data_IF_552902010493
#
_entry.id   IF_552902010493
#
_cell.length_a   1.000
_cell.length_b   1.000
_cell.length_c   1.000
_cell.angle_alpha   90.00
_cell.angle_beta   90.00
_cell.angle_gamma   90.00
#
_symmetry.space_group_name_H-M   'P 1'
#
loop_
_entity.id
_entity.type
_entity.pdbx_description
1 polymer ?
#
# COMPACT_ATOMS: atom_id res chain seq x y z
N UNK A 1 16.33 62.71 6.14
CA UNK A 1 15.19 62.19 5.75
C UNK A 1 16.19 60.68 5.61
N UNK A 2 15.64 59.95 6.59
CA UNK A 2 16.38 58.21 6.13
C UNK A 2 15.57 57.23 6.13
N UNK A 3 15.88 57.05 4.69
CA UNK A 3 15.26 55.87 4.30
C UNK A 3 15.07 54.61 5.04
N UNK A 4 14.18 54.27 5.51
CA UNK A 4 14.21 52.60 6.20
C UNK A 4 13.62 51.68 4.61
N UNK A 5 14.79 50.91 4.45
CA UNK A 5 14.43 49.69 3.24
C UNK A 5 14.16 48.56 4.07
N UNK A 6 12.77 48.31 4.51
CA UNK A 6 11.82 47.18 5.08
C UNK A 6 12.53 46.18 3.95
N UNK A 7 13.13 45.18 4.27
CA UNK A 7 13.32 43.88 3.58
C UNK A 7 12.38 42.79 4.06
N UNK A 8 11.47 42.79 2.75
CA UNK A 8 10.23 41.86 3.53
C UNK A 8 11.10 40.19 3.07
N UNK A 9 11.17 39.79 3.97
CA UNK A 9 11.88 38.57 3.73
C UNK A 9 10.77 37.36 3.89
N UNK A 10 10.47 36.67 2.44
CA UNK A 10 9.32 35.94 2.19
C UNK A 10 9.88 34.79 2.47
N UNK A 11 9.92 34.04 3.51
CA UNK A 11 9.95 32.64 3.78
C UNK A 11 9.06 31.91 3.27
N UNK A 12 9.37 31.10 1.87
CA UNK A 12 8.70 30.06 0.88
C UNK A 12 9.24 28.99 1.75
N UNK A 13 8.25 28.33 2.72
CA UNK A 13 8.10 27.16 3.12
C UNK A 13 7.40 26.27 1.84
N UNK A 14 8.87 25.89 1.98
CA UNK A 14 8.35 24.71 0.53
C UNK A 14 7.83 23.64 1.52
N UNK A 15 6.74 23.55 1.58
CA UNK A 15 6.13 22.08 1.87
C UNK A 15 7.15 20.47 1.36
N UNK A 16 7.58 20.05 1.56
CA UNK A 16 7.80 18.95 1.37
C UNK A 16 7.31 18.18 1.35
N UNK A 17 6.31 18.11 -0.15
CA UNK A 17 5.06 16.75 -0.37
C UNK A 17 6.05 15.85 -0.36
N UNK A 18 5.93 15.11 0.95
CA UNK A 18 6.63 13.56 1.03
C UNK A 18 5.85 12.90 -0.09
N UNK A 19 6.61 12.61 -1.51
CA UNK A 19 6.54 11.80 -2.30
C UNK A 19 5.01 10.22 -2.04
N UNK A 20 4.29 9.98 -2.33
CA UNK A 20 3.61 8.66 -2.19
C UNK A 20 4.19 7.70 -2.55
N UNK A 21 4.53 6.83 -1.80
CA UNK A 21 4.83 5.41 -2.21
C UNK A 21 4.11 4.30 -2.87
N UNK A 22 4.32 3.90 -3.97
CA UNK A 22 4.02 3.24 -4.90
C UNK A 22 3.79 1.70 -4.59
N UNK A 23 2.29 1.44 -4.93
CA UNK A 23 1.96 0.29 -4.32
C UNK A 23 1.14 -0.51 -5.45
N UNK A 24 1.42 -1.91 -5.55
CA UNK A 24 0.62 -2.92 -5.97
C UNK A 24 -0.24 -3.80 -5.20
N UNK A 25 -1.25 -4.06 -5.84
CA UNK A 25 -2.25 -4.85 -5.10
C UNK A 25 -2.39 -5.98 -5.95
N UNK A 26 -2.30 -7.38 -4.94
CA UNK A 26 -2.18 -8.67 -5.58
C UNK A 26 -3.68 -9.27 -5.64
N UNK A 27 -4.20 -9.96 -6.18
CA UNK A 27 -5.80 -10.96 -6.23
C UNK A 27 -5.57 -11.54 -4.56
N UNK A 28 -6.31 -11.48 -4.08
CA UNK A 28 -6.19 -12.05 -2.93
C UNK A 28 -7.06 -13.39 -2.54
N UNK A 29 -6.42 -14.43 -2.00
CA UNK A 29 -6.27 -16.10 -2.55
C UNK A 29 -7.92 -16.36 -1.99
N UNK A 30 -8.41 -16.71 -2.34
CA UNK A 30 -9.85 -17.49 -1.71
C UNK A 30 -9.91 -19.04 -1.71
N UNK A 31 -8.69 -19.31 -1.84
CA UNK A 31 -8.69 -20.67 -2.09
C UNK A 31 -9.81 -21.57 -0.34
N UNK A 32 -9.36 -20.74 0.35
CA UNK A 32 -10.02 -21.21 1.36
C UNK A 32 -11.24 -21.28 2.27
N UNK A 33 -12.19 -20.42 0.92
CA UNK A 33 -13.90 -20.20 0.78
C UNK A 33 -14.51 -20.61 -0.46
N UNK A 34 -13.51 -21.27 -1.41
CA UNK A 34 -14.14 -21.65 -2.78
C UNK A 34 -15.57 -22.51 -2.61
N UNK A 35 -15.75 -23.22 -1.72
CA UNK A 35 -16.92 -24.06 -1.56
C UNK A 35 -18.23 -23.31 -1.16
N UNK A 36 -17.51 -21.82 -0.19
CA UNK A 36 -18.28 -21.03 0.58
C UNK A 36 -19.04 -20.40 -0.60
N UNK A 37 -18.15 -19.77 -1.53
CA UNK A 37 -18.41 -19.21 -2.76
C UNK A 37 -18.97 -19.92 -3.56
N UNK A 38 -18.97 -20.55 -4.09
CA UNK A 38 -20.03 -21.80 -4.94
C UNK A 38 -21.36 -22.07 -4.50
N UNK A 39 -21.33 -22.03 -2.87
CA UNK A 39 -22.63 -22.21 -1.87
C UNK A 39 -23.29 -20.94 -2.20
N UNK A 40 -22.81 -19.62 -2.55
CA UNK A 40 -23.53 -18.39 -2.26
C UNK A 40 -24.06 -17.75 -3.92
N UNK A 41 -23.31 -18.12 -4.89
CA UNK A 41 -23.37 -17.70 -6.45
C UNK A 41 -23.79 -18.82 -7.13
N UNK A 42 -23.76 -20.21 -6.62
CA UNK A 42 -24.53 -21.49 -7.69
C UNK A 42 -23.26 -21.78 -8.57
N UNK A 43 -22.18 -21.27 -8.83
CA UNK A 43 -20.71 -21.31 -9.76
C UNK A 43 -19.45 -20.71 -8.89
N UNK A 44 -18.66 -21.09 -9.49
CA UNK A 44 -17.30 -21.33 -9.03
C UNK A 44 -16.99 -19.44 -9.43
N UNK A 45 -16.81 -18.22 -8.89
CA UNK A 45 -16.63 -17.11 -8.90
C UNK A 45 -15.08 -16.91 -8.21
N UNK A 46 -14.42 -15.47 -9.47
CA UNK A 46 -12.79 -15.09 -9.18
C UNK A 46 -13.08 -13.86 -7.81
N UNK A 47 -13.65 -14.22 -6.86
CA UNK A 47 -14.27 -13.46 -5.84
C UNK A 47 -12.65 -12.59 -5.54
N UNK A 48 -11.19 -12.91 -5.24
CA UNK A 48 -10.10 -12.48 -5.21
C UNK A 48 -10.29 -10.79 -6.28
N UNK A 49 -10.36 -11.23 -7.12
CA UNK A 49 -10.28 -10.64 -8.50
C UNK A 49 -11.12 -8.89 -7.93
N UNK A 50 -12.23 -9.64 -8.00
CA UNK A 50 -13.37 -8.33 -7.63
C UNK A 50 -13.02 -7.77 -5.97
N UNK A 51 -12.53 -8.31 -5.16
CA UNK A 51 -11.98 -7.39 -4.18
C UNK A 51 -10.72 -6.69 -4.38
N UNK A 52 -10.20 -7.45 -5.37
CA UNK A 52 -8.65 -6.44 -5.78
C UNK A 52 -9.18 -4.70 -6.13
N UNK A 53 -10.41 -5.10 -7.15
CA UNK A 53 -10.94 -3.99 -8.12
C UNK A 53 -11.26 -2.86 -7.25
N UNK A 54 -12.01 -3.71 -6.03
CA UNK A 54 -12.70 -2.39 -4.82
C UNK A 54 -11.60 -1.92 -3.96
N UNK A 55 -10.38 -2.92 -3.90
CA UNK A 55 -9.45 -2.43 -3.17
C UNK A 55 -8.78 -0.78 -3.76
N UNK A 56 -8.10 -1.32 -4.93
CA UNK A 56 -8.01 -0.54 -5.91
C UNK A 56 -8.56 1.08 -5.61
N UNK A 57 -9.60 0.60 -6.18
CA UNK A 57 -10.58 1.72 -6.44
C UNK A 57 -10.44 2.56 -4.80
N UNK A 58 -10.59 1.38 -3.88
CA UNK A 58 -10.80 2.91 -2.63
C UNK A 58 -9.15 3.29 -1.79
N UNK A 59 -8.12 2.64 -2.71
CA UNK A 59 -6.54 3.45 -2.29
C UNK A 59 -6.71 4.20 -3.11
N UNK A 60 -7.15 4.48 -3.81
CA UNK A 60 -6.76 5.57 -5.55
C UNK A 60 -7.93 6.13 -4.91
N UNK A 61 -8.78 6.20 -4.07
CA UNK A 61 -10.09 7.49 -3.83
C UNK A 61 -9.01 8.11 -2.45
N UNK A 62 -8.84 7.42 -1.33
CA UNK A 62 -8.25 7.47 -0.39
C UNK A 62 -6.40 8.54 -0.63
N UNK A 63 -6.11 8.48 -1.77
CA UNK A 63 -5.00 9.33 -2.30
C UNK A 63 -3.37 9.09 -1.02
N UNK A 64 -3.04 7.87 -0.43
CA UNK A 64 -2.48 8.08 0.58
C UNK A 64 -1.29 7.29 -0.36
N UNK A 65 -0.99 6.45 -1.22
CA UNK A 65 -0.47 5.81 -2.20
C UNK A 65 -0.62 5.83 -4.13
N UNK A 66 0.23 5.56 -4.58
CA UNK A 66 0.18 6.11 -5.87
C UNK A 66 0.08 4.38 -5.99
N UNK A 67 -1.56 3.88 -6.71
CA UNK A 67 -1.37 2.75 -7.23
C UNK A 67 -0.58 2.27 -8.32
N UNK A 68 -0.06 1.46 -8.60
CA UNK A 68 0.40 0.58 -10.05
C UNK A 68 -0.07 -0.78 -10.48
N UNK A 69 -0.45 -0.55 -11.61
CA UNK A 69 -1.27 -1.82 -12.11
C UNK A 69 -0.56 -2.50 -12.65
N UNK A 70 -0.37 -4.15 -12.02
CA UNK A 70 0.30 -5.51 -12.55
C UNK A 70 -0.82 -6.12 -13.26
N UNK A 71 -2.01 -6.45 -13.11
CA UNK A 71 -2.68 -7.45 -13.48
C UNK A 71 -2.54 -7.30 -15.27
N UNK A 72 -2.44 -6.06 -15.68
CA UNK A 72 -2.45 -5.58 -17.33
C UNK A 72 -1.38 -5.30 -16.96
N UNK A 73 -0.45 -4.99 -16.63
CA UNK A 73 1.04 -4.99 -17.35
C UNK A 73 1.25 -5.45 -18.44
N UNK A 74 0.96 -6.00 -18.89
CA UNK A 74 1.44 -6.61 -20.21
C UNK A 74 0.84 -6.16 -21.68
N UNK A 75 -0.22 -5.91 -20.99
CA UNK A 75 -1.35 -4.76 -22.22
C UNK A 75 -0.66 -3.21 -21.86
N UNK A 76 0.11 -2.97 -20.96
CA UNK A 76 0.79 -1.68 -21.19
C UNK A 76 2.08 -2.13 -21.99
N UNK A 77 2.92 -3.04 -21.60
CA UNK A 77 3.98 -3.43 -22.77
C UNK A 77 3.98 -3.27 -23.85
N UNK A 78 2.42 -4.03 -24.51
CA UNK A 78 2.39 -4.28 -25.71
C UNK A 78 1.92 -2.99 -26.23
N UNK A 79 1.15 -1.83 -26.04
CA UNK A 79 1.07 -1.13 -26.11
C UNK A 79 2.03 0.20 -26.58
N UNK A 80 3.24 0.24 -25.57
CA UNK A 80 4.27 0.39 -25.48
C UNK A 80 5.18 0.42 -26.79
N UNK A 81 5.26 -1.10 -26.99
CA UNK A 81 5.76 -1.89 -28.25
C UNK A 81 5.21 -1.67 -29.42
N UNK A 82 3.63 -1.39 -29.50
CA UNK A 82 2.79 -0.65 -30.16
C UNK A 82 3.77 0.57 -30.65
N UNK A 83 3.58 1.37 -29.95
CA UNK A 83 4.05 2.58 -30.15
C UNK A 83 5.37 2.99 -30.61
N UNK A 84 5.73 2.22 -30.29
CA UNK A 84 7.61 2.11 -30.79
C UNK A 84 7.61 1.61 -32.01
N UNK A 85 6.63 1.01 -32.93
CA UNK A 85 6.54 0.09 -34.25
C UNK A 85 6.52 0.93 -35.44
N UNK A 86 6.40 2.76 -35.08
CA UNK A 86 6.48 3.62 -35.44
C UNK A 86 5.10 3.16 -36.69
N UNK A 87 4.33 3.06 -36.10
CA UNK A 87 2.54 3.16 -36.78
C UNK A 87 1.88 4.09 -35.75
N UNK A 88 2.20 4.79 -34.66
CA UNK A 88 1.25 5.80 -33.91
C UNK A 88 1.83 6.79 -34.38
N UNK A 89 0.92 8.01 -34.33
CA UNK A 89 1.00 9.19 -34.59
C UNK A 89 2.52 9.64 -33.46
N UNK A 90 3.58 10.36 -34.43
CA UNK A 90 4.86 11.46 -33.66
C UNK A 90 4.29 11.95 -32.60
N UNK A 91 4.45 11.83 -31.56
CA UNK A 91 4.46 12.60 -30.23
C UNK A 91 3.09 12.17 -29.10
N UNK A 92 2.39 11.52 -29.71
CA UNK A 92 0.86 10.25 -29.00
C UNK A 92 1.79 9.02 -28.09
N UNK A 93 2.02 8.33 -28.90
CA UNK A 93 2.61 6.90 -27.91
C UNK A 93 3.32 6.94 -26.75
N UNK A 94 3.00 5.81 -26.01
CA UNK A 94 3.76 5.97 -24.41
C UNK A 94 4.98 5.33 -24.77
N UNK A 95 6.23 6.41 -24.12
CA UNK A 95 7.38 5.64 -23.89
C UNK A 95 7.70 4.02 -23.21
N UNK A 96 8.86 3.72 -24.08
CA UNK A 96 9.36 2.48 -23.39
C UNK A 96 9.95 2.96 -22.04
N UNK A 97 10.32 2.01 -20.73
CA UNK A 97 10.62 3.01 -19.54
C UNK A 97 10.18 3.54 -18.50
N UNK A 98 9.19 4.24 -18.64
CA UNK A 98 8.21 4.79 -17.49
C UNK A 98 7.03 4.13 -17.05
N UNK A 99 7.58 2.81 -17.38
CA UNK A 99 6.57 2.01 -16.22
C UNK A 99 6.96 2.46 -14.47
N UNK A 100 6.52 3.10 -13.81
CA UNK A 100 6.75 3.02 -12.34
C UNK A 100 6.67 1.71 -11.50
N UNK A 101 7.88 1.44 -11.00
CA UNK A 101 7.80 0.31 -10.28
C UNK A 101 7.27 0.57 -8.49
N UNK A 102 6.66 -0.97 -8.40
CA UNK A 102 5.76 -0.66 -6.48
C UNK A 102 6.94 -0.93 -6.14
N UNK A 103 7.10 -0.22 -5.01
CA UNK A 103 7.95 0.29 -3.95
C UNK A 103 7.17 -1.05 -2.73
N UNK A 104 5.87 -1.11 -2.98
CA UNK A 104 5.24 -1.89 -1.83
C UNK A 104 4.33 -3.01 -2.59
N UNK A 105 4.08 -3.72 -2.07
CA UNK A 105 2.96 -4.77 -2.68
C UNK A 105 1.63 -5.43 -1.51
N UNK A 106 0.94 -4.89 -1.50
CA UNK A 106 -0.46 -5.60 -0.83
C UNK A 106 -0.92 -6.46 -1.03
N UNK A 107 -1.04 -7.63 -0.31
CA UNK A 107 -1.32 -9.12 -0.50
C UNK A 107 -2.50 -9.89 0.17
N UNK A 108 -3.23 -10.69 0.24
CA UNK A 108 -4.24 -10.69 1.31
C UNK A 108 -5.07 -12.45 0.69
N UNK A 109 -5.37 -13.04 1.81
CA UNK A 109 -6.41 -13.87 1.58
C UNK A 109 -7.93 -13.25 2.12
N UNK A 110 -8.61 -14.16 1.53
CA UNK A 110 -9.69 -14.45 2.19
C UNK A 110 -10.52 -15.65 3.06
N UNK A 111 -10.05 -15.27 4.31
CA UNK A 111 -10.47 -16.50 5.72
C UNK A 111 -12.17 -16.56 5.59
N UNK A 112 -13.18 -15.86 5.06
CA UNK A 112 -14.02 -16.11 5.69
C UNK A 112 -14.86 -15.26 4.68
N UNK A 113 -16.09 -16.03 3.89
CA UNK A 113 -16.62 -15.61 3.11
C UNK A 113 -17.64 -16.55 3.01
N UNK A 114 -19.21 -15.96 3.82
CA UNK A 114 -20.46 -16.69 4.07
C UNK A 114 -21.41 -16.19 5.12
N UNK A 115 -22.68 -16.46 4.83
CA UNK A 115 -23.69 -16.44 5.29
C UNK A 115 -24.26 -16.75 7.07
N UNK A 116 -24.38 -16.44 7.79
CA UNK A 116 -24.70 -16.65 8.64
C UNK A 116 -26.12 -16.33 9.15
N UNK A 117 -26.96 -17.64 8.38
CA UNK A 117 -28.70 -17.37 8.60
C UNK A 117 -28.91 -17.85 9.33
N UNK A 118 -29.31 -17.23 10.68
CA UNK A 118 -29.83 -18.32 11.93
C UNK A 118 -31.53 -18.25 11.87
N UNK A 119 -32.16 -18.88 11.24
CA UNK A 119 -33.50 -19.10 11.34
C UNK A 119 -33.83 -19.68 12.81
N UNK A 120 -34.62 -18.86 13.63
CA UNK A 120 -35.24 -18.66 14.81
C UNK A 120 -36.84 -18.89 14.21
N UNK A 121 -36.74 -20.66 14.57
CA UNK A 121 -38.41 -20.42 13.78
C UNK A 121 -38.81 -21.41 15.49
N UNK A 122 -39.68 -20.70 15.74
CA UNK A 122 -40.33 -20.73 17.16
C UNK A 122 -41.78 -21.20 16.48
N UNK A 123 -42.10 -21.95 15.31
CA UNK A 123 -43.54 -22.58 15.21
C UNK A 123 -43.65 -24.16 15.62
N UNK A 124 -44.72 -24.13 16.75
CA UNK A 124 -45.09 -25.22 17.08
C UNK A 124 -46.53 -24.70 16.12
N UNK A 125 -46.58 -25.18 15.19
CA UNK A 125 -47.96 -25.26 14.20
C UNK A 125 -48.78 -26.43 14.88
N UNK A 126 -49.31 -25.90 15.85
CA UNK A 126 -50.81 -26.87 16.07
C UNK A 126 -51.56 -26.30 14.84
N UNK A 127 -52.04 -27.77 14.22
CA UNK A 127 -52.63 -27.39 12.81
C UNK A 127 -54.10 -27.53 13.45
N UNK A 128 -55.28 -26.53 13.72
CA UNK A 128 -56.20 -26.34 13.70
C UNK A 128 -56.95 -26.76 12.81
N UNK A 129 -57.46 -28.13 12.76
CA UNK A 129 -58.31 -28.40 11.93
C UNK A 129 -59.55 -27.87 11.61
N UNK A 130 -59.62 -27.15 10.20
CA UNK A 130 -60.34 -26.12 9.93
C UNK A 130 -60.38 -24.33 9.71
N UNK A 131 -59.04 -24.34 9.87
CA UNK A 131 -58.68 -22.76 9.75
C UNK A 131 -57.40 -22.77 8.49
N UNK A 132 -57.90 -22.59 7.47
CA UNK A 132 -56.73 -22.17 6.49
C UNK A 132 -55.88 -21.38 6.61
N UNK A 133 -54.94 -21.36 7.22
CA UNK A 133 -53.46 -20.33 7.05
C UNK A 133 -53.13 -20.59 8.50
N UNK A 134 -51.68 -21.10 8.59
CA UNK A 134 -51.43 -20.97 9.60
C UNK A 134 -50.00 -19.35 9.57
N UNK A 135 -50.68 -18.80 10.80
CA UNK A 135 -49.96 -17.17 10.56
C UNK A 135 -48.94 -17.32 11.27
N UNK A 136 -47.58 -18.19 10.78
CA UNK A 136 -46.06 -18.25 11.62
C UNK A 136 -45.53 -16.91 11.68
N UNK A 137 -45.39 -16.11 12.50
CA UNK A 137 -44.59 -14.50 11.75
C UNK A 137 -43.51 -15.34 11.74
N UNK A 138 -42.29 -15.49 10.81
CA UNK A 138 -41.12 -15.95 11.01
C UNK A 138 -40.42 -14.34 11.14
N UNK A 139 -39.27 -14.24 12.03
CA UNK A 139 -38.20 -13.55 12.15
C UNK A 139 -36.69 -14.19 11.69
N UNK A 140 -36.59 -13.72 10.35
CA UNK A 140 -35.27 -14.18 9.77
C UNK A 140 -34.01 -12.83 10.29
N UNK A 141 -33.21 -13.84 11.02
CA UNK A 141 -32.01 -12.37 10.87
C UNK A 141 -31.30 -13.27 10.20
N UNK A 142 -30.51 -12.12 8.75
CA UNK A 142 -29.84 -12.90 7.67
C UNK A 142 -28.46 -12.12 8.03
N UNK A 143 -27.34 -12.67 8.10
CA UNK A 143 -26.22 -12.10 8.74
C UNK A 143 -25.29 -12.39 7.44
N UNK A 144 -24.45 -11.56 7.12
CA UNK A 144 -23.37 -12.19 6.04
C UNK A 144 -21.91 -11.09 7.18
N UNK A 145 -20.81 -12.31 6.49
CA UNK A 145 -19.43 -12.05 7.18
C UNK A 145 -18.32 -12.34 6.12
N UNK A 146 -17.81 -11.34 6.13
CA UNK A 146 -16.78 -11.38 5.53
C UNK A 146 -15.14 -11.19 6.22
N UNK A 147 -14.02 -11.99 6.01
CA UNK A 147 -12.80 -12.00 6.33
C UNK A 147 -11.71 -11.41 6.00
N UNK A 148 -11.00 -10.16 5.70
CA UNK A 148 -10.13 -10.47 5.13
C UNK A 148 -8.39 -10.31 5.74
N UNK A 149 -7.65 -11.14 5.37
CA UNK A 149 -6.27 -10.77 6.01
C UNK A 149 -5.48 -10.14 5.35
N UNK A 150 -4.23 -8.91 5.30
CA UNK A 150 -3.83 -8.40 4.49
C UNK A 150 -2.47 -8.53 5.14
N UNK A 151 -1.17 -8.38 3.78
CA UNK A 151 0.75 -7.98 4.30
C UNK A 151 0.49 -7.20 3.27
N UNK A 152 1.28 -6.04 4.10
CA UNK A 152 1.98 -4.93 3.23
C UNK A 152 3.54 -5.28 2.97
N UNK A 153 3.94 -5.73 1.75
CA UNK A 153 5.08 -6.12 1.84
C UNK A 153 5.94 -5.51 1.12
N UNK A 154 7.41 -4.94 1.59
CA UNK A 154 8.52 -4.10 0.98
C UNK A 154 8.74 -5.00 -0.31
N UNK A 155 8.91 -4.49 -1.83
CA UNK A 155 8.63 -5.17 -2.47
C UNK A 155 10.42 -5.49 -3.17
N UNK A 156 11.51 -4.24 -2.41
CA UNK A 156 13.05 -4.53 -2.65
C UNK A 156 13.33 -5.33 -1.61
N UNK A 157 12.94 -5.34 -0.61
CA UNK A 157 13.77 -6.20 0.60
C UNK A 157 12.62 -7.47 1.14
N UNK A 158 11.35 -7.61 0.16
CA UNK A 158 10.40 -8.68 0.38
C UNK A 158 9.92 -8.99 2.32
N UNK A 159 10.60 -7.63 3.04
CA UNK A 159 9.99 -7.29 4.49
C UNK A 159 8.23 -7.21 4.78
N UNK A 160 7.99 -7.94 5.59
CA UNK A 160 6.54 -7.69 5.64
C UNK A 160 6.30 -6.34 6.64
N UNK A 161 5.90 -5.07 6.40
CA UNK A 161 5.96 -3.86 7.31
C UNK A 161 4.63 -4.08 8.07
N UNK A 162 3.32 -4.62 7.30
CA UNK A 162 2.51 -4.73 8.19
C UNK A 162 1.34 -5.82 8.02
N UNK A 163 0.69 -6.60 8.65
CA UNK A 163 -0.26 -7.38 8.52
C UNK A 163 -1.40 -6.55 8.95
N UNK A 164 -2.67 -7.31 9.00
CA UNK A 164 -3.85 -7.21 10.02
C UNK A 164 -5.18 -8.00 9.09
N UNK A 165 -6.19 -7.81 9.95
CA UNK A 165 -7.47 -8.78 9.12
C UNK A 165 -7.80 -7.24 9.58
N UNK A 166 -8.94 -7.53 8.50
CA UNK A 166 -10.40 -6.71 8.48
C UNK A 166 -11.77 -7.75 8.36
N UNK A 167 -12.64 -7.80 9.57
CA UNK A 167 -13.85 -7.87 9.45
C UNK A 167 -14.96 -7.35 9.33
N UNK A 168 -15.59 -7.55 7.89
CA UNK A 168 -17.19 -7.12 7.57
C UNK A 168 -17.87 -7.35 7.78
N UNK A 169 -19.54 -7.04 8.43
CA UNK A 169 -20.40 -7.62 9.08
C UNK A 169 -21.59 -7.27 7.72
N UNK A 170 -22.69 -7.68 7.54
CA UNK A 170 -23.90 -7.07 7.25
C UNK A 170 -24.92 -8.00 7.62
N UNK A 171 -25.88 -7.09 8.57
CA UNK A 171 -27.46 -7.83 9.16
C UNK A 171 -28.55 -7.23 8.59
N UNK A 172 -29.21 -7.99 8.22
CA UNK A 172 -30.62 -7.10 7.81
C UNK A 172 -31.82 -8.59 8.16
N UNK A 173 -32.66 -7.76 9.27
CA UNK A 173 -33.59 -8.62 10.03
C UNK A 173 -35.43 -8.33 8.98
N UNK A 174 -35.72 -9.23 8.47
CA UNK A 174 -36.87 -9.31 7.39
C UNK A 174 -37.96 -10.07 8.31
N UNK A 175 -38.96 -8.85 8.68
CA UNK A 175 -40.21 -9.38 9.27
C UNK A 175 -41.07 -9.22 8.44
N UNK A 176 -41.67 -10.67 7.35
CA UNK A 176 -42.77 -11.07 6.56
C UNK A 176 -41.71 -11.37 5.35
N UNK A 177 -42.52 -12.56 4.86
CA UNK A 177 -42.34 -12.61 3.19
C UNK A 177 -41.46 -12.79 2.34
N UNK A 178 -40.20 -13.89 2.38
CA UNK A 178 -40.05 -14.29 1.22
C UNK A 178 -38.39 -14.54 0.98
N UNK A 179 -37.96 -15.33 0.83
CA UNK A 179 -36.52 -15.91 -0.09
C UNK A 179 -35.64 -14.99 -1.19
N UNK A 180 -36.83 -14.22 -1.44
CA UNK A 180 -36.88 -13.11 -2.43
C UNK A 180 -34.92 -12.15 -2.41
N UNK A 181 -34.72 -11.71 -1.05
CA UNK A 181 -33.98 -10.95 -1.20
C UNK A 181 -32.54 -11.14 -1.67
N UNK A 182 -32.21 -12.40 -1.59
CA UNK A 182 -30.93 -12.90 -1.96
C UNK A 182 -31.06 -12.57 -3.52
N UNK A 183 -31.88 -12.77 -4.11
CA UNK A 183 -32.27 -13.06 -5.52
C UNK A 183 -31.94 -11.51 -5.93
N UNK A 184 -31.56 -10.10 -5.28
CA UNK A 184 -30.71 -9.02 -5.92
C UNK A 184 -30.01 -9.36 -7.66
N UNK A 185 -30.66 -9.34 -8.03
CA UNK A 185 -29.42 -9.77 -9.84
C UNK A 185 -28.59 -10.79 -10.14
N UNK A 186 -28.11 -11.79 -9.20
CA UNK A 186 -27.56 -12.65 -9.34
C UNK A 186 -28.29 -13.83 -10.04
N UNK A 187 -28.34 -13.78 -11.36
CA UNK A 187 -29.29 -14.96 -12.00
C UNK A 187 -28.09 -15.94 -11.87
N UNK A 188 -29.15 -16.87 -11.25
CA UNK A 188 -28.07 -18.39 -11.22
C UNK A 188 -27.40 -18.68 -12.51
N UNK A 189 -26.01 -18.61 -12.39
CA UNK A 189 -25.31 -19.41 -13.58
C UNK A 189 -24.17 -18.10 -14.25
N UNK A 190 -24.80 -17.06 -13.93
CA UNK A 190 -23.93 -15.75 -14.45
C UNK A 190 -22.28 -15.22 -13.63
N UNK A 191 -21.63 -14.94 -14.58
CA UNK A 191 -20.49 -14.04 -13.41
C UNK A 191 -20.94 -12.91 -12.70
N UNK A 192 -20.62 -13.15 -11.59
CA UNK A 192 -20.89 -11.82 -10.50
C UNK A 192 -19.96 -10.40 -10.89
N UNK A 193 -20.69 -9.40 -11.38
CA UNK A 193 -19.43 -8.14 -11.75
C UNK A 193 -19.33 -7.65 -9.51
N UNK A 194 -18.99 -7.95 -9.18
CA UNK A 194 -18.44 -7.79 -7.50
C UNK A 194 -18.18 -5.83 -7.63
N UNK A 195 -17.97 -5.13 -8.60
CA UNK A 195 -18.25 -3.20 -8.87
C UNK A 195 -19.19 -2.91 -9.04
N UNK A 196 -20.34 -3.74 -9.14
CA UNK A 196 -21.86 -3.05 -9.65
C UNK A 196 -22.46 -3.26 -8.72
N UNK A 197 -23.05 -1.60 -8.65
CA UNK A 197 -24.02 -1.65 -7.49
C UNK A 197 -25.00 -2.27 -7.14
N UNK A 198 -25.37 -3.19 -8.02
CA UNK A 198 -26.27 -4.95 -7.51
C UNK A 198 -25.66 -5.41 -6.31
N UNK A 199 -24.48 -5.67 -6.84
CA UNK A 199 -23.84 -6.90 -5.85
C UNK A 199 -23.82 -5.61 -4.66
N UNK A 200 -23.67 -4.38 -4.43
CA UNK A 200 -23.17 -3.59 -3.70
C UNK A 200 -24.33 -3.64 -2.15
N UNK A 201 -25.21 -3.85 -3.06
CA UNK A 201 -27.14 -3.70 -2.13
C UNK A 201 -27.38 -5.24 -1.91
N UNK A 202 -26.32 -6.46 -2.07
CA UNK A 202 -26.76 -7.78 -1.65
C UNK A 202 -26.09 -7.74 0.02
N UNK A 203 -26.31 -8.49 0.80
CA UNK A 203 -26.25 -8.63 2.49
C UNK A 203 -24.55 -8.86 2.20
N UNK A 204 -24.39 -10.08 1.53
CA UNK A 204 -22.63 -10.10 1.32
C UNK A 204 -21.63 -9.05 0.36
N UNK A 205 -22.32 -8.27 -0.46
CA UNK A 205 -21.68 -7.24 -0.97
C UNK A 205 -21.35 -5.79 0.21
N UNK A 206 -22.04 -5.68 0.55
CA UNK A 206 -22.15 -4.98 1.87
C UNK A 206 -21.27 -5.73 3.27
N UNK A 207 -21.17 -6.65 3.48
CA UNK A 207 -20.23 -7.01 4.00
C UNK A 207 -18.99 -7.10 3.46
N UNK A 208 -18.93 -7.22 2.16
CA UNK A 208 -17.61 -7.24 1.58
C UNK A 208 -16.94 -5.53 1.37
N UNK A 209 -17.84 -4.87 1.51
CA UNK A 209 -17.76 -2.79 1.31
C UNK A 209 -16.73 -2.39 2.55
N UNK A 210 -17.56 -3.33 3.81
CA UNK A 210 -17.36 -2.81 4.67
C UNK A 210 -15.96 -3.32 5.61
N UNK A 211 -15.68 -4.96 5.08
CA UNK A 211 -14.09 -5.41 5.11
C UNK A 211 -13.29 -4.17 4.55
N UNK A 212 -13.13 -4.16 2.97
CA UNK A 212 -12.66 -3.09 2.60
C UNK A 212 -12.65 -1.83 2.20
N UNK A 213 -13.53 -1.33 3.45
CA UNK A 213 -13.32 0.29 3.86
C UNK A 213 -12.70 0.23 5.43
N UNK A 214 -12.43 -1.16 6.07
CA UNK A 214 -11.95 -1.24 7.27
C UNK A 214 -10.37 -1.75 6.91
N UNK A 215 -10.12 -2.24 6.26
CA UNK A 215 -8.81 -2.47 5.36
C UNK A 215 -8.10 -1.25 5.08
N UNK A 216 -8.84 -0.42 4.14
CA UNK A 216 -8.19 0.81 4.09
C UNK A 216 -8.42 1.76 5.28
N UNK A 217 -8.71 1.80 5.85
CA UNK A 217 -8.30 2.41 7.40
C UNK A 217 -7.41 2.12 7.85
N UNK A 218 -7.29 0.52 8.52
CA UNK A 218 -5.99 0.07 8.64
C UNK A 218 -4.53 0.81 8.17
N UNK A 219 -4.88 0.29 6.57
CA UNK A 219 -3.48 0.71 5.88
C UNK A 219 -3.05 2.44 6.00
N UNK A 220 -4.07 2.83 6.26
CA UNK A 220 -3.81 4.57 6.70
C UNK A 220 -3.26 4.61 7.51
N UNK A 221 -3.19 3.85 9.14
CA UNK A 221 -2.28 3.96 9.80
C UNK A 221 -1.41 3.35 9.96
N UNK A 222 -0.68 2.71 9.06
CA UNK A 222 0.65 1.95 9.16
C UNK A 222 1.50 2.79 8.63
N UNK A 223 2.56 2.53 9.70
CA UNK A 223 4.03 3.59 9.55
C UNK A 223 4.74 3.06 8.62
N UNK A 224 4.89 3.91 7.48
CA UNK A 224 5.81 3.71 6.32
C UNK A 224 6.87 3.80 6.55
N UNK A 225 7.72 4.43 7.38
CA UNK A 225 8.81 4.91 7.56
C UNK A 225 9.75 4.16 8.31
N UNK A 226 9.16 2.96 8.75
CA UNK A 226 9.76 1.96 9.52
C UNK A 226 10.76 0.84 8.14
N UNK A 227 10.92 1.35 7.15
CA UNK A 227 11.58 0.48 6.04
C UNK A 227 12.73 1.41 5.61
N UNK A 228 12.62 2.51 5.88
CA UNK A 228 13.67 3.65 5.62
C UNK A 228 14.92 3.65 6.05
N UNK A 229 14.22 3.49 7.70
CA UNK A 229 15.68 3.03 8.92
C UNK A 229 16.38 2.25 8.87
N UNK A 230 16.35 0.91 8.48
CA UNK A 230 16.92 -0.22 8.08
C UNK A 230 18.10 0.15 6.72
N UNK A 231 17.61 0.46 6.05
CA UNK A 231 18.23 1.05 4.59
C UNK A 231 19.56 1.65 4.94
N UNK A 232 19.36 3.08 6.27
CA UNK A 232 20.70 4.10 6.38
C UNK A 232 21.16 3.45 7.48
N UNK A 233 21.04 2.18 8.17
CA UNK A 233 21.66 1.54 9.38
C UNK A 233 23.59 1.10 8.38
N UNK A 234 23.06 0.87 7.13
CA UNK A 234 23.95 0.09 6.40
C UNK A 234 24.79 1.44 5.36
N UNK A 235 24.17 2.46 5.51
CA UNK A 235 24.69 3.43 4.70
C UNK A 235 26.61 3.44 4.51
N UNK A 236 27.10 3.56 3.80
CA UNK A 236 28.48 3.65 3.53
C UNK A 236 28.56 4.69 2.04
N UNK A 237 27.48 6.12 2.48
CA UNK A 237 28.02 7.07 1.95
C UNK A 237 29.27 8.14 2.07
N UNK A 238 29.67 8.96 1.53
CA UNK A 238 30.80 9.58 1.09
C UNK A 238 30.62 11.20 0.95
N UNK A 239 31.30 12.23 1.98
CA UNK A 239 31.48 13.59 1.42
C UNK A 239 32.12 14.00 -0.12
N UNK A 240 31.16 14.79 -0.58
CA UNK A 240 30.88 15.03 -1.78
C UNK A 240 31.44 16.59 -2.15
N UNK A 241 30.99 17.25 -0.88
CA UNK A 241 31.69 18.76 -1.01
C UNK A 241 30.84 19.18 0.44
N UNK A 242 31.99 20.08 0.84
CA UNK A 242 31.88 20.99 2.55
C UNK A 242 31.91 22.55 1.86
N UNK A 243 30.86 23.18 2.54
CA UNK A 243 31.35 24.33 2.27
C UNK A 243 30.23 25.28 3.00
N UNK A 244 31.39 26.81 3.51
CA UNK A 244 30.36 27.42 4.52
C UNK A 244 29.10 26.61 5.53
N UNK A 245 29.85 25.73 5.91
CA UNK A 245 29.03 24.78 7.28
C UNK A 245 27.59 23.68 6.34
N UNK A 246 27.74 24.03 5.01
CA UNK A 246 26.95 23.17 4.52
C UNK A 246 27.43 21.97 3.65
N UNK A 247 26.88 20.41 4.10
CA UNK A 247 27.62 19.52 3.91
C UNK A 247 26.69 18.90 2.99
N UNK A 248 27.51 18.37 1.68
CA UNK A 248 27.21 17.03 0.40
C UNK A 248 27.42 15.96 0.57
N UNK A 249 26.74 15.18 0.54
CA UNK A 249 27.06 13.63 0.81
C UNK A 249 26.42 12.84 -0.97
N UNK A 250 27.22 12.12 -1.05
CA UNK A 250 26.61 11.02 -2.31
C UNK A 250 25.63 10.42 -2.08
N UNK A 251 25.04 10.34 -1.55
CA UNK A 251 23.58 9.21 -1.16
C UNK A 251 22.51 10.35 -0.98
N UNK A 252 21.39 9.86 -1.49
CA UNK A 252 19.72 10.42 -2.01
C UNK A 252 18.96 9.89 -1.38
N UNK A 253 17.47 10.40 -2.44
CA UNK A 253 16.45 9.45 -2.16
C UNK A 253 16.45 7.81 -2.66
N UNK A 254 17.50 7.77 -3.50
CA UNK A 254 17.64 6.26 -3.85
C UNK A 254 18.41 5.62 -2.79
N UNK A 255 19.23 5.84 -1.61
CA UNK A 255 19.59 5.25 -0.67
C UNK A 255 19.20 5.14 0.75
N UNK A 256 17.44 5.65 0.36
CA UNK A 256 16.48 5.70 1.90
C UNK A 256 16.85 6.85 2.56
N UNK A 257 17.52 7.95 2.00
CA UNK A 257 17.66 9.27 2.73
C UNK A 257 16.93 10.35 3.05
N UNK A 258 16.22 10.62 3.99
CA UNK A 258 14.94 11.55 4.08
C UNK A 258 15.75 12.86 4.75
N UNK A 259 15.02 13.83 4.41
CA UNK A 259 15.19 14.98 5.00
C UNK A 259 14.60 14.90 6.99
N UNK A 260 15.77 15.26 7.95
CA UNK A 260 15.42 15.67 8.88
C UNK A 260 16.46 14.16 9.57
N UNK A 261 17.09 13.17 8.88
CA UNK A 261 17.26 12.19 9.36
C UNK A 261 19.27 12.81 9.51
N UNK A 262 19.65 12.48 10.88
CA UNK A 262 21.34 12.85 11.31
C UNK A 262 21.94 11.44 11.35
N UNK A 263 23.26 11.82 10.86
CA UNK A 263 24.48 10.64 11.04
C UNK A 263 25.40 11.57 11.44
N UNK A 264 26.51 10.31 11.28
CA UNK A 264 27.50 10.45 12.10
C UNK A 264 28.55 10.52 10.91
N UNK A 265 29.66 11.68 11.09
CA UNK A 265 30.89 11.98 9.74
C UNK A 265 32.31 11.64 10.70
N UNK A 266 32.97 10.86 9.59
CA UNK A 266 34.10 10.34 10.15
C UNK A 266 35.22 10.64 9.05
N UNK A 267 36.15 10.87 9.74
CA UNK A 267 37.62 11.40 8.85
C UNK A 267 38.08 9.81 8.57
N UNK A 268 38.41 9.80 7.02
CA UNK A 268 39.06 8.70 6.81
C UNK A 268 40.53 8.04 7.00
N UNK A 269 41.09 7.41 7.30
CA UNK A 269 42.05 7.53 8.34
C UNK A 269 42.83 6.14 7.52
N UNK A 270 44.07 5.59 8.04
CA UNK A 270 44.46 4.59 7.60
C UNK A 270 44.41 3.14 7.01
N UNK A 271 44.20 2.99 5.65
CA UNK A 271 44.01 1.79 5.14
C UNK A 271 44.45 0.62 6.10
N UNK A 272 44.14 -0.42 6.39
CA UNK A 272 44.55 -1.51 7.49
C UNK A 272 44.64 -2.94 5.72
N UNK A 273 45.44 -3.22 5.10
CA UNK A 273 45.91 -4.15 4.38
C UNK A 273 46.28 -5.48 5.01
N UNK A 274 45.92 -6.74 3.96
CA UNK A 274 46.35 -7.65 4.35
C UNK A 274 47.63 -7.74 4.06
N UNK A 275 48.73 -8.44 4.87
CA UNK A 275 50.52 -8.33 4.55
C UNK A 275 50.49 -9.10 3.05
N UNK A 276 49.43 -10.26 3.37
CA UNK A 276 49.85 -11.37 2.14
C UNK A 276 49.42 -10.57 0.53
N UNK A 277 47.95 -10.82 0.78
CA UNK A 277 47.88 -10.44 -0.57
C UNK A 277 47.80 -8.61 -1.01
N UNK A 278 47.92 -8.02 -0.25
CA UNK A 278 47.46 -6.48 -0.33
C UNK A 278 45.96 -6.10 -0.69
N UNK A 279 45.34 -6.71 -0.34
CA UNK A 279 43.78 -6.51 0.10
C UNK A 279 43.39 -5.66 1.36
N UNK A 280 42.64 -4.43 0.87
CA UNK A 280 42.06 -3.61 2.23
C UNK A 280 41.52 -4.16 2.80
N UNK A 281 41.63 -4.65 4.12
CA UNK A 281 40.58 -5.46 4.99
C UNK A 281 40.22 -4.08 6.13
N UNK A 282 40.21 -3.25 6.04
CA UNK A 282 39.70 -2.36 6.86
C UNK A 282 40.54 -0.56 6.80
N UNK A 283 39.24 0.11 7.16
CA UNK A 283 39.98 1.54 7.13
C UNK A 283 39.48 2.06 8.36
N UNK A 284 40.45 2.62 9.16
CA UNK A 284 40.52 3.10 10.19
C UNK A 284 39.69 4.48 9.88
N UNK A 285 38.94 4.60 10.81
CA UNK A 285 37.91 6.02 11.06
C UNK A 285 37.33 6.52 12.28
N UNK A 286 37.56 7.68 12.28
CA UNK A 286 37.89 8.61 12.86
C UNK A 286 36.42 9.18 13.50
N UNK A 287 35.22 9.48 14.53
CA UNK A 287 34.07 10.48 14.32
C UNK A 287 34.62 11.88 14.89
N UNK A 288 34.35 12.94 13.85
CA UNK A 288 34.55 14.47 13.35
C UNK A 288 33.45 14.95 13.70
N UNK A 289 32.53 14.99 13.42
CA UNK A 289 30.97 15.56 13.83
C UNK A 289 29.62 14.65 13.28
N UNK A 290 28.89 15.48 13.43
CA UNK A 290 26.86 14.99 12.70
C UNK A 290 26.56 15.90 11.68
N UNK A 291 26.61 15.32 10.76
CA UNK A 291 25.43 16.10 9.44
C UNK A 291 23.90 15.66 9.33
N UNK A 292 23.14 16.74 9.57
CA UNK A 292 21.74 16.61 9.33
C UNK A 292 21.11 16.36 8.34
N UNK A 293 20.52 16.15 7.77
CA UNK A 293 20.11 16.14 6.23
C UNK A 293 18.58 17.00 6.31
N UNK A 294 18.77 18.01 5.27
CA UNK A 294 18.23 19.44 4.87
C UNK A 294 17.03 18.79 4.05
N UNK A 295 18.03 19.06 2.48
CA UNK A 295 17.51 18.72 0.70
C UNK A 295 18.20 17.16 0.78
N UNK A 296 17.26 16.33 -0.15
CA UNK A 296 17.45 15.38 -0.83
C UNK A 296 17.11 15.42 -2.21
N UNK A 297 18.03 14.81 -2.86
CA UNK A 297 17.56 14.80 -4.27
C UNK A 297 17.94 13.59 -4.49
N UNK A 298 17.86 12.53 -5.56
CA UNK A 298 18.18 11.03 -6.15
C UNK A 298 19.14 10.46 -6.03
N UNK A 299 20.06 11.27 -5.75
CA UNK A 299 21.48 10.74 -6.10
C UNK A 299 22.46 11.44 -4.44
N UNK A 300 22.14 12.93 -3.94
CA UNK A 300 23.04 13.24 -3.32
C UNK A 300 21.82 13.79 -2.30
N UNK A 301 22.42 14.26 -1.31
CA UNK A 301 21.58 14.88 0.16
C UNK A 301 22.17 15.84 0.28
N UNK A 302 21.93 17.46 1.21
CA UNK A 302 22.22 18.38 1.15
C UNK A 302 22.27 18.66 2.88
N UNK A 303 22.89 19.34 3.75
CA UNK A 303 22.29 19.25 4.91
C UNK A 303 23.31 19.93 6.18
N UNK A 304 22.99 20.12 7.21
CA UNK A 304 24.02 21.15 8.00
C UNK A 304 24.91 20.25 8.46
N UNK A 305 26.25 20.22 8.58
CA UNK A 305 27.15 19.75 9.53
C UNK A 305 27.52 20.66 10.99
N UNK A 306 27.74 19.74 11.96
CA UNK A 306 28.03 19.91 13.35
C UNK A 306 28.70 19.51 13.73
N UNK A 307 30.46 19.93 14.13
CA UNK A 307 31.41 19.32 14.37
C UNK A 307 32.71 19.82 14.63
N UNK A 308 33.48 19.70 15.53
CA UNK A 308 35.11 20.40 15.74
C UNK A 308 36.17 20.27 14.47
N UNK A 309 35.94 19.56 13.77
CA UNK A 309 37.11 19.36 12.72
C UNK A 309 35.85 19.61 11.45
N UNK A 310 36.72 20.22 10.25
CA UNK A 310 35.79 20.12 8.99
C UNK A 310 36.05 18.94 8.10
N UNK A 311 34.94 18.61 7.75
CA UNK A 311 35.07 17.34 6.84
C UNK A 311 35.67 17.88 5.69
N UNK A 312 36.32 16.74 5.50
CA UNK A 312 37.08 16.79 3.92
C UNK A 312 36.15 15.62 2.83
N UNK A 313 36.25 15.92 1.37
CA UNK A 313 35.95 15.42 0.47
C UNK A 313 36.40 14.13 0.53
N UNK A 314 35.41 12.78 0.24
CA UNK A 314 36.44 11.30 0.71
C UNK A 314 35.53 10.80 2.24
N UNK A 315 35.70 12.02 3.25
CA UNK A 315 34.93 11.40 4.42
C UNK A 315 33.54 10.25 4.17
N UNK A 316 33.75 9.48 5.35
CA UNK A 316 32.45 8.97 5.24
C UNK A 316 31.50 8.81 6.42
N UNK A 317 29.50 8.83 5.81
CA UNK A 317 29.20 9.40 6.40
C UNK A 317 28.27 7.95 6.71
N UNK A 318 28.14 7.53 8.02
CA UNK A 318 26.99 6.58 8.53
C UNK A 318 26.59 6.70 9.46
N UNK A 319 25.10 5.73 9.91
CA UNK A 319 24.29 5.99 11.15
C UNK A 319 24.62 5.87 12.23
#
# INVERSE_FOLDING_TARGET
MKKRIILALIATAAACMAQKKTMSIDNFDYSAVMTSVQAIFGTQQNIGQGINAMMTKRIVEDGRFTVVERRKVNDVMKEQDFAASNRVKQGTGARIGQIKGAQLTLMGDIVVFGRDDRRVGGGVGAAVPGAGGAIGGYKSDNKAVVVLDFRLVDAETSEVIATGEARGESKRTSKGFGAALFAGGVAAGGAVNMTSSNFGETIIGEATMDAVNKLSEQLKTVNLQGGASDRTDDLDARVADFSGGTLTINAGSAAGLQAGQTFTVYHKGKEIKDPSTGEVLDVQTTPIGKFTVTTVRDRISIGSYSGATPPVAGDIVRK
#
